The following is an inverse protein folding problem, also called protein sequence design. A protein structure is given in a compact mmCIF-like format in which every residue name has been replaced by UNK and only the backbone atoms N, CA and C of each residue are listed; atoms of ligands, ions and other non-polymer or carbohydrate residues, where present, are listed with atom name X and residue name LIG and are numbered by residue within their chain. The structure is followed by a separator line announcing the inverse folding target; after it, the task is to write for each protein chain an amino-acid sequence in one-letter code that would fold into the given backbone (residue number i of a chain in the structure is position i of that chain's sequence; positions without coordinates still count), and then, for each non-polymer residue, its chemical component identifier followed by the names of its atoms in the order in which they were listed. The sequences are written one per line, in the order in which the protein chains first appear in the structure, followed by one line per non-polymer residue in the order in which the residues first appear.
data_IF_592984575477
#
_entry.id   IF_592984575477
#
_cell.length_a   1.000
_cell.length_b   1.000
_cell.length_c   1.000
_cell.angle_alpha   90.00
_cell.angle_beta   90.00
_cell.angle_gamma   90.00
#
_symmetry.space_group_name_H-M   'P 1'
#
loop_
_entity.id
_entity.type
_entity.pdbx_description
1 polymer ?
#
# COMPACT_ATOMS: atom_id res chain seq x y z
N UNK A 1 29.04 -10.74 38.42
CA UNK A 1 28.11 -9.18 38.74
C UNK A 1 29.23 -7.76 38.33
N UNK A 2 29.58 -7.20 37.62
CA UNK A 2 30.25 -6.32 36.81
C UNK A 2 29.86 -5.23 35.73
N UNK A 3 29.62 -4.10 36.87
CA UNK A 3 29.89 -2.48 36.28
C UNK A 3 28.25 -2.38 35.49
N UNK A 4 27.50 -2.33 35.50
CA UNK A 4 26.19 -1.39 35.10
C UNK A 4 25.98 -0.17 35.64
N UNK A 5 27.69 0.58 36.07
CA UNK A 5 27.82 1.86 36.74
C UNK A 5 27.26 3.18 35.96
N UNK A 6 27.59 2.54 34.51
CA UNK A 6 27.44 3.62 33.46
C UNK A 6 26.62 3.31 31.94
N UNK A 7 25.26 3.76 32.71
CA UNK A 7 24.21 3.66 31.74
C UNK A 7 23.11 4.80 31.25
N UNK A 8 23.34 4.86 29.74
CA UNK A 8 22.63 5.87 29.22
C UNK A 8 21.25 6.07 29.99
N UNK A 9 20.52 5.50 30.46
CA UNK A 9 19.58 5.98 31.42
C UNK A 9 19.41 6.46 32.78
N UNK A 10 20.73 6.06 33.23
CA UNK A 10 20.93 6.73 34.53
C UNK A 10 21.78 7.91 33.98
N UNK A 11 22.37 8.04 33.29
CA UNK A 11 22.85 9.68 32.92
C UNK A 11 21.54 10.40 32.69
N UNK A 12 20.43 10.04 31.73
CA UNK A 12 19.20 10.82 31.68
C UNK A 12 18.29 11.06 32.78
N UNK A 13 18.90 9.98 33.87
CA UNK A 13 17.72 10.32 35.23
C UNK A 13 18.40 11.04 35.89
N UNK A 14 19.87 11.32 35.95
CA UNK A 14 20.41 12.52 36.59
C UNK A 14 20.43 14.16 35.87
N UNK A 15 20.27 13.62 34.68
CA UNK A 15 19.84 15.13 33.95
C UNK A 15 18.22 15.92 33.94
N UNK A 16 17.28 14.70 34.18
CA UNK A 16 15.85 15.01 34.45
C UNK A 16 15.74 16.23 35.20
N UNK A 17 16.26 16.88 36.60
CA UNK A 17 16.60 17.31 37.51
C UNK A 17 17.14 19.16 36.50
N UNK A 18 17.80 19.10 35.56
CA UNK A 18 17.75 20.36 34.96
C UNK A 18 16.48 20.55 34.11
N UNK A 19 16.10 19.47 33.34
CA UNK A 19 14.77 20.37 32.42
C UNK A 19 14.32 21.02 33.47
N UNK A 20 14.03 20.63 34.68
CA UNK A 20 13.01 21.46 35.57
C UNK A 20 13.44 22.45 36.28
N UNK A 21 14.85 22.82 36.14
CA UNK A 21 15.44 24.13 36.24
C UNK A 21 15.08 24.51 35.44
N UNK A 22 15.17 24.44 33.99
CA UNK A 22 15.26 25.12 33.01
C UNK A 22 13.80 25.64 33.14
N UNK A 23 13.17 24.98 32.79
CA UNK A 23 11.60 25.37 32.87
C UNK A 23 10.88 26.59 34.07
N UNK A 24 12.23 26.42 35.43
CA UNK A 24 11.56 27.62 36.11
C UNK A 24 12.24 28.54 36.50
N UNK A 25 13.49 28.87 35.68
CA UNK A 25 13.80 30.09 34.64
C UNK A 25 13.44 30.61 34.04
N UNK A 26 13.17 30.11 32.86
CA UNK A 26 11.96 30.94 32.04
C UNK A 26 10.66 31.11 32.91
N UNK A 27 10.40 30.34 34.37
CA UNK A 27 8.74 30.77 34.64
C UNK A 27 9.35 32.25 35.36
N UNK A 28 10.38 32.39 36.00
CA UNK A 28 10.56 33.06 36.79
C UNK A 28 11.22 34.39 35.89
N UNK A 29 11.97 33.98 34.60
CA UNK A 29 12.03 35.50 33.81
C UNK A 29 10.59 35.87 33.08
N UNK A 30 9.62 34.95 33.16
CA UNK A 30 7.90 35.55 33.02
C UNK A 30 7.21 36.17 33.97
N UNK A 31 7.75 35.87 35.10
CA UNK A 31 6.95 36.22 35.97
C UNK A 31 7.30 38.03 36.70
N UNK A 32 9.08 37.88 36.06
CA UNK A 32 9.35 39.41 36.32
C UNK A 32 9.00 40.15 35.25
N UNK A 33 8.75 39.63 34.00
CA UNK A 33 8.51 40.77 32.82
C UNK A 33 6.81 40.86 32.88
N UNK A 34 5.89 40.30 33.20
CA UNK A 34 4.87 40.59 33.76
C UNK A 34 4.48 41.52 34.83
N UNK A 35 5.30 41.35 35.80
CA UNK A 35 5.95 42.40 36.97
C UNK A 35 6.28 43.78 36.18
N UNK A 36 7.49 44.13 35.61
CA UNK A 36 7.70 45.61 34.79
C UNK A 36 6.29 45.64 33.96
N UNK A 37 6.30 45.40 33.33
CA UNK A 37 4.64 45.68 32.40
C UNK A 37 3.50 46.12 33.65
N UNK A 38 3.15 45.50 34.55
CA UNK A 38 2.12 45.67 35.55
C UNK A 38 2.56 47.04 36.75
N UNK A 39 3.76 46.83 36.54
CA UNK A 39 4.57 48.16 37.68
C UNK A 39 4.05 49.62 37.35
N UNK A 40 4.19 49.73 35.96
CA UNK A 40 3.94 51.52 35.63
C UNK A 40 2.65 51.68 35.87
N UNK A 41 1.48 50.56 35.61
CA UNK A 41 0.46 50.98 35.62
C UNK A 41 -0.27 51.13 37.21
N UNK A 42 0.23 50.19 37.71
CA UNK A 42 -0.01 50.38 39.49
C UNK A 42 0.52 51.35 40.37
N UNK A 43 2.00 52.10 39.64
CA UNK A 43 2.09 53.55 40.52
C UNK A 43 1.54 54.74 40.21
N UNK A 44 0.87 54.56 39.16
CA UNK A 44 -0.45 55.80 38.29
C UNK A 44 -0.65 56.43 38.96
N UNK A 45 -1.36 55.51 40.05
CA UNK A 45 -2.13 55.74 40.79
C UNK A 45 -2.54 56.24 42.21
N UNK A 46 -0.91 56.67 42.42
CA UNK A 46 -0.67 57.29 43.64
C UNK A 46 0.66 58.31 43.36
N UNK A 47 -0.19 59.53 44.09
CA UNK A 47 -0.03 60.93 44.16
C UNK A 47 1.35 61.30 45.19
N UNK A 48 1.72 60.34 46.26
CA UNK A 48 2.68 60.79 47.43
C UNK A 48 4.09 60.23 47.00
N UNK A 49 5.19 61.11 46.38
CA UNK A 49 6.46 60.97 45.86
C UNK A 49 7.21 60.09 46.88
N UNK A 50 7.18 60.19 48.13
CA UNK A 50 8.03 59.69 49.49
C UNK A 50 8.07 57.93 48.72
N UNK A 51 6.37 57.69 49.20
CA UNK A 51 5.95 56.52 49.01
C UNK A 51 6.56 56.02 47.43
N UNK A 52 6.73 56.71 46.02
CA UNK A 52 7.06 56.67 45.13
C UNK A 52 8.18 56.33 44.91
N UNK A 53 9.06 57.25 45.94
CA UNK A 53 10.54 56.90 46.04
C UNK A 53 11.08 55.61 46.91
N UNK A 54 9.89 55.15 47.57
CA UNK A 54 10.52 53.78 48.51
C UNK A 54 10.18 52.60 47.70
N UNK A 55 9.18 52.86 46.55
CA UNK A 55 9.12 51.71 45.49
C UNK A 55 9.58 52.01 44.82
N UNK A 56 10.34 52.76 43.75
CA UNK A 56 11.54 52.63 43.17
C UNK A 56 12.60 52.23 43.76
N UNK A 57 12.96 52.34 45.24
CA UNK A 57 14.25 51.30 46.21
C UNK A 57 13.81 49.79 45.64
N UNK A 58 12.21 50.08 46.30
CA UNK A 58 12.64 48.54 46.45
C UNK A 58 12.65 47.59 44.85
N UNK A 59 11.85 48.05 43.76
CA UNK A 59 11.93 47.74 42.25
C UNK A 59 13.57 47.22 41.91
N UNK A 60 14.17 48.47 42.79
CA UNK A 60 15.74 48.43 42.19
C UNK A 60 16.10 47.22 43.01
N UNK A 61 16.14 46.92 44.19
CA UNK A 61 16.61 45.22 44.56
C UNK A 61 15.91 44.58 43.94
N UNK A 62 14.78 44.67 43.92
CA UNK A 62 14.19 43.20 43.10
C UNK A 62 14.72 42.69 41.50
N UNK A 63 15.00 44.24 40.85
CA UNK A 63 15.89 43.54 39.63
C UNK A 63 16.88 43.20 39.99
N UNK A 64 17.75 44.14 40.89
CA UNK A 64 19.53 43.73 41.61
C UNK A 64 19.06 41.62 41.74
N UNK A 65 18.11 41.74 42.37
CA UNK A 65 17.98 39.69 42.68
C UNK A 65 17.58 39.20 41.74
N UNK A 66 16.59 39.58 41.08
CA UNK A 66 16.24 39.01 39.68
C UNK A 66 17.44 38.63 38.74
N UNK A 67 18.56 39.36 38.48
CA UNK A 67 20.04 39.55 37.76
C UNK A 67 20.79 38.88 38.26
N UNK A 68 20.94 38.29 39.44
CA UNK A 68 21.62 37.93 39.64
C UNK A 68 21.16 36.15 40.12
N UNK A 69 19.82 35.85 40.42
CA UNK A 69 19.57 35.00 40.46
C UNK A 69 19.43 34.16 38.89
N UNK A 70 19.05 34.98 37.78
CA UNK A 70 19.52 34.65 36.64
C UNK A 70 20.66 34.46 36.01
N UNK A 71 21.97 34.84 36.85
CA UNK A 71 23.10 34.67 36.46
C UNK A 71 23.58 33.76 36.60
N UNK A 72 23.14 33.07 38.06
CA UNK A 72 23.70 31.99 38.84
C UNK A 72 22.76 30.83 38.63
N UNK A 73 21.71 31.02 38.12
CA UNK A 73 20.95 30.00 37.68
C UNK A 73 21.43 29.33 36.14
N UNK A 74 21.88 30.41 35.09
CA UNK A 74 22.29 30.02 33.63
C UNK A 74 23.78 29.53 33.68
N UNK A 75 24.46 30.23 34.48
CA UNK A 75 26.09 29.52 35.29
C UNK A 75 26.01 28.08 35.73
N UNK A 76 25.00 27.80 36.77
CA UNK A 76 24.87 26.08 37.43
C UNK A 76 24.05 25.46 35.82
N UNK A 77 23.05 25.78 35.42
CA UNK A 77 22.72 25.14 34.06
C UNK A 77 24.18 24.82 33.33
N UNK A 78 24.99 25.58 32.74
CA UNK A 78 25.53 25.70 32.05
C UNK A 78 26.85 24.49 32.48
N UNK A 79 27.25 24.79 33.83
CA UNK A 79 27.84 23.80 34.43
C UNK A 79 27.85 21.83 34.28
N UNK A 80 26.27 22.15 34.70
CA UNK A 80 25.45 20.60 34.21
C UNK A 80 25.64 20.37 33.26
N UNK A 81 25.06 21.42 32.59
CA UNK A 81 25.14 20.68 30.84
C UNK A 81 26.62 20.18 30.02
N UNK A 82 27.46 21.08 30.64
CA UNK A 82 29.20 21.07 30.11
C UNK A 82 29.39 19.08 31.20
N UNK A 83 29.08 18.98 31.70
CA UNK A 83 29.19 17.55 32.68
C UNK A 83 28.39 17.12 32.07
N UNK A 84 27.19 16.75 31.94
CA UNK A 84 26.51 15.79 31.09
C UNK A 84 27.07 15.44 29.52
N UNK A 85 27.58 16.12 28.68
CA UNK A 85 28.42 16.74 27.63
C UNK A 85 29.48 15.55 27.60
N UNK A 86 30.12 16.05 28.93
CA UNK A 86 31.53 14.98 29.11
C UNK A 86 31.38 13.36 29.81
N UNK A 87 30.01 13.80 30.42
CA UNK A 87 29.65 11.92 30.98
C UNK A 87 29.19 10.71 29.79
N UNK A 88 28.22 11.86 28.56
CA UNK A 88 27.90 11.12 27.54
C UNK A 88 28.88 10.89 26.63
N UNK A 89 29.86 11.62 26.31
CA UNK A 89 31.24 11.38 25.54
C UNK A 89 32.08 10.35 26.10
N UNK A 90 32.27 10.03 27.46
CA UNK A 90 32.96 9.00 27.96
C UNK A 90 32.05 8.09 27.85
N UNK A 91 30.64 7.85 28.09
CA UNK A 91 30.12 6.56 27.55
C UNK A 91 30.00 6.15 26.26
N UNK A 92 30.16 6.83 25.16
CA UNK A 92 30.25 6.37 23.78
C UNK A 92 32.02 6.08 24.11
N UNK A 93 32.34 6.63 24.35
CA UNK A 93 33.87 6.01 23.90
C UNK A 93 34.41 4.49 24.57
N UNK A 94 33.93 4.73 26.46
CA UNK A 94 33.84 3.10 26.62
C UNK A 94 32.62 2.40 25.82
N UNK A 95 31.94 2.54 25.19
CA UNK A 95 30.66 1.63 24.29
C UNK A 95 31.67 1.25 23.18
N UNK A 96 32.24 2.40 22.24
CA UNK A 96 33.37 1.98 21.05
C UNK A 96 34.42 0.97 21.31
N UNK A 97 34.96 1.35 23.02
CA UNK A 97 35.87 0.55 22.94
C UNK A 97 35.65 -1.03 23.57
N UNK A 98 34.21 -1.42 24.49
CA UNK A 98 33.87 -2.11 23.92
C UNK A 98 33.00 -2.80 22.93
N UNK A 99 32.79 -2.54 21.74
CA UNK A 99 32.44 -2.49 20.91
C UNK A 99 33.65 -3.16 19.83
N UNK A 100 35.11 -2.49 20.08
CA UNK A 100 36.26 -2.83 19.25
C UNK A 100 36.80 -4.65 19.88
N UNK A 101 36.66 -4.31 20.98
CA UNK A 101 36.86 -5.60 22.72
C UNK A 101 36.07 -6.69 21.83
N UNK A 102 34.54 -6.47 21.50
CA UNK A 102 33.77 -7.62 21.03
C UNK A 102 34.46 -7.97 19.28
N UNK A 103 35.46 -9.48 19.50
CA UNK A 103 35.51 -9.76 18.02
C UNK A 103 34.34 -10.49 17.66
N UNK A 104 33.61 -9.49 16.85
CA UNK A 104 32.14 -9.85 15.99
C UNK A 104 32.73 -10.74 14.18
N UNK A 105 32.58 -11.20 14.08
CA UNK A 105 32.91 -11.94 13.28
C UNK A 105 32.47 -10.91 11.70
N UNK A 106 33.56 -10.55 10.57
CA UNK A 106 33.19 -9.38 9.98
C UNK A 106 32.02 -9.60 8.81
N UNK A 107 31.48 -10.85 9.19
CA UNK A 107 30.19 -11.32 8.69
C UNK A 107 29.36 -10.31 8.91
N UNK A 108 29.10 -10.94 10.55
CA UNK A 108 28.16 -10.77 11.45
C UNK A 108 27.80 -9.03 11.66
N UNK A 109 29.14 -8.56 11.65
CA UNK A 109 29.07 -6.94 11.72
C UNK A 109 28.37 -5.99 10.33
N UNK A 110 28.79 -6.89 9.27
CA UNK A 110 28.13 -6.33 7.99
C UNK A 110 26.92 -6.69 7.79
N UNK A 111 26.22 -7.66 8.52
CA UNK A 111 24.69 -8.09 8.28
C UNK A 111 23.57 -7.04 9.33
N UNK A 112 24.33 -7.31 10.76
CA UNK A 112 23.88 -6.42 11.40
C UNK A 112 24.04 -4.58 10.61
N UNK A 113 25.09 -3.83 10.68
CA UNK A 113 25.11 -2.94 10.02
C UNK A 113 24.10 -2.96 8.87
N UNK A 114 23.59 -3.95 7.81
CA UNK A 114 22.90 -3.40 6.52
C UNK A 114 21.13 -3.42 7.33
N UNK A 115 21.53 -4.53 8.04
CA UNK A 115 19.85 -4.59 8.94
C UNK A 115 19.80 -2.99 10.09
N UNK A 116 20.57 -2.60 10.25
CA UNK A 116 20.70 -1.34 11.02
C UNK A 116 19.47 0.29 9.54
N UNK A 117 20.51 -0.38 8.72
CA UNK A 117 20.32 0.67 7.68
C UNK A 117 18.84 0.74 7.07
N UNK A 118 18.76 -0.48 6.69
CA UNK A 118 17.31 -1.11 6.38
C UNK A 118 16.33 -0.63 6.97
N UNK A 119 16.56 -0.81 8.52
CA UNK A 119 15.38 -0.25 9.28
C UNK A 119 15.47 1.24 9.45
N UNK A 120 16.32 1.97 8.68
CA UNK A 120 16.58 3.31 9.54
C UNK A 120 17.08 3.61 10.61
N UNK A 121 17.12 3.01 11.16
CA UNK A 121 17.83 2.94 12.75
C UNK A 121 19.32 3.69 12.75
N UNK A 122 19.63 3.76 11.64
CA UNK A 122 21.29 4.33 11.72
C UNK A 122 20.95 5.02 10.25
N UNK A 123 21.44 6.38 9.52
CA UNK A 123 21.64 6.80 8.33
C UNK A 123 23.17 6.93 8.23
N UNK A 124 23.36 6.74 7.17
CA UNK A 124 24.92 7.09 6.82
C UNK A 124 25.22 8.34 7.47
N UNK A 125 26.31 8.19 8.24
CA UNK A 125 26.80 9.72 9.05
C UNK A 125 27.71 10.37 7.58
N UNK A 126 27.13 10.92 6.91
CA UNK A 126 28.29 12.36 6.08
C UNK A 126 28.59 12.96 6.92
N UNK A 127 29.65 12.54 6.96
CA UNK A 127 31.12 13.50 8.17
C UNK A 127 31.09 14.80 7.65
N UNK A 128 30.82 15.29 6.14
CA UNK A 128 30.88 16.42 5.76
C UNK A 128 29.35 16.54 5.44
N UNK A 129 28.26 18.33 5.95
CA UNK A 129 27.60 18.60 5.45
C UNK A 129 28.65 19.43 4.14
N UNK A 130 28.54 18.38 3.09
CA UNK A 130 29.26 19.18 2.04
C UNK A 130 27.89 20.08 1.49
N UNK A 131 27.89 21.43 1.52
CA UNK A 131 26.89 22.45 1.44
C UNK A 131 27.67 22.25 -0.31
N UNK A 132 26.95 22.15 -1.18
CA UNK A 132 26.80 22.12 -2.43
C UNK A 132 26.27 23.56 -2.43
N UNK A 133 26.75 24.36 -2.82
CA UNK A 133 26.02 25.89 -3.26
C UNK A 133 25.15 25.09 -4.43
N UNK A 134 24.13 25.86 -4.69
CA UNK A 134 23.35 25.32 -5.78
C UNK A 134 24.25 26.16 -7.35
N UNK A 135 24.29 25.81 -7.76
CA UNK A 135 25.42 25.95 -9.31
C UNK A 135 23.85 27.19 -9.29
N UNK A 136 24.48 28.73 -9.73
CA UNK A 136 23.94 29.35 -10.18
C UNK A 136 23.61 29.13 -11.44
N UNK A 137 22.24 29.87 -12.25
CA UNK A 137 21.33 29.63 -13.68
C UNK A 137 22.85 29.74 -14.71
N UNK A 138 23.95 30.67 -14.50
CA UNK A 138 24.76 30.79 -15.66
C UNK A 138 25.92 29.64 -15.56
N UNK A 139 25.82 29.21 -14.40
CA UNK A 139 26.66 27.88 -14.11
C UNK A 139 26.47 26.74 -14.58
N UNK A 140 24.76 26.59 -14.74
CA UNK A 140 24.09 25.65 -15.22
C UNK A 140 24.13 25.61 -17.04
N UNK A 141 23.80 26.94 -17.31
CA UNK A 141 24.19 27.16 -18.54
C UNK A 141 25.26 26.73 -19.09
N UNK A 142 26.18 26.99 -18.74
CA UNK A 142 27.92 26.76 -18.69
C UNK A 142 27.85 25.22 -18.97
N UNK A 143 27.40 24.38 -17.84
CA UNK A 143 27.48 23.32 -17.53
C UNK A 143 26.73 22.19 -18.73
N UNK A 144 25.57 22.59 -19.01
CA UNK A 144 24.68 22.29 -19.93
C UNK A 144 25.65 22.15 -21.79
N UNK A 145 26.08 23.96 -22.37
CA UNK A 145 27.09 23.59 -22.85
C UNK A 145 28.10 22.78 -23.11
N UNK A 146 28.52 22.54 -21.85
CA UNK A 146 29.74 21.86 -21.74
C UNK A 146 30.08 20.25 -22.08
N UNK A 147 28.54 20.31 -21.44
CA UNK A 147 27.51 18.63 -21.75
C UNK A 147 27.18 18.06 -22.97
N UNK A 148 26.35 19.61 -24.50
CA UNK A 148 26.57 19.21 -25.34
C UNK A 148 27.62 19.12 -26.23
N UNK A 149 28.71 19.56 -25.75
CA UNK A 149 30.18 19.16 -26.36
C UNK A 149 30.90 17.69 -25.94
N UNK A 150 30.46 17.12 -24.60
CA UNK A 150 31.20 16.21 -24.20
C UNK A 150 30.55 14.86 -24.75
N UNK A 151 31.51 14.05 -25.60
CA UNK A 151 31.42 12.85 -26.19
C UNK A 151 30.62 11.84 -25.73
N UNK A 152 31.13 11.62 -24.43
CA UNK A 152 30.52 10.21 -23.62
C UNK A 152 29.00 10.75 -23.43
N UNK A 153 28.58 12.18 -22.75
CA UNK A 153 27.35 12.60 -22.31
C UNK A 153 26.34 12.26 -23.58
N UNK A 154 26.63 12.99 -24.89
CA UNK A 154 25.93 12.89 -26.22
C UNK A 154 25.85 11.06 -26.59
N UNK A 155 27.01 10.17 -25.85
CA UNK A 155 26.76 8.79 -26.42
C UNK A 155 25.81 8.23 -25.11
N UNK A 156 25.62 8.84 -24.17
CA UNK A 156 24.72 8.40 -22.92
C UNK A 156 23.09 8.32 -23.77
N UNK A 157 23.23 9.99 -23.95
CA UNK A 157 21.95 10.48 -24.21
C UNK A 157 21.34 9.95 -25.79
N UNK A 158 22.06 9.03 -26.30
CA UNK A 158 21.70 8.18 -27.49
C UNK A 158 21.21 6.97 -26.65
N UNK A 159 21.76 6.43 -25.77
CA UNK A 159 21.49 5.37 -25.16
C UNK A 159 19.86 5.76 -24.39
N UNK A 160 19.89 6.66 -23.86
CA UNK A 160 18.73 7.19 -22.84
C UNK A 160 17.87 6.69 -23.82
N UNK A 161 17.64 7.78 -25.09
CA UNK A 161 16.86 7.97 -25.95
C UNK A 161 16.15 6.20 -27.09
N UNK A 162 17.48 5.66 -27.35
CA UNK A 162 17.02 4.19 -27.57
C UNK A 162 16.46 3.18 -26.15
N UNK A 163 16.53 3.82 -25.12
CA UNK A 163 15.90 2.98 -24.16
C UNK A 163 14.36 3.03 -24.07
N UNK A 164 14.43 4.49 -23.86
CA UNK A 164 12.98 5.14 -23.79
C UNK A 164 11.86 4.89 -25.29
N UNK A 165 12.72 5.03 -26.64
CA UNK A 165 12.19 4.09 -27.57
C UNK A 165 11.56 2.97 -27.36
N UNK A 166 12.64 2.22 -26.75
CA UNK A 166 12.15 0.95 -26.44
C UNK A 166 11.18 0.29 -25.62
N UNK A 167 11.30 1.29 -24.59
CA UNK A 167 10.21 1.20 -22.81
C UNK A 167 8.70 1.62 -24.04
N UNK A 168 8.54 2.94 -24.79
CA UNK A 168 7.19 3.22 -25.40
C UNK A 168 6.93 1.95 -26.40
N UNK A 169 7.76 1.33 -27.49
CA UNK A 169 7.45 0.00 -27.86
C UNK A 169 6.96 -1.18 -27.20
N UNK A 170 7.25 -1.10 -25.94
CA UNK A 170 7.36 -2.02 -25.26
C UNK A 170 5.84 -1.49 -24.27
N UNK A 171 5.15 -0.35 -23.90
CA UNK A 171 4.27 0.03 -23.56
C UNK A 171 3.11 -0.25 -24.65
N UNK A 172 3.29 0.41 -25.84
CA UNK A 172 2.36 0.04 -26.99
C UNK A 172 2.09 -1.23 -27.14
N UNK A 173 2.45 -2.17 -27.50
CA UNK A 173 2.62 -3.54 -27.13
C UNK A 173 2.04 -4.05 -26.36
N UNK A 174 1.81 -3.60 -24.94
CA UNK A 174 1.25 -4.14 -23.95
C UNK A 174 0.06 -3.42 -24.23
N UNK A 175 -0.74 -2.17 -24.55
CA UNK A 175 -2.25 -1.65 -24.42
C UNK A 175 -2.45 -2.39 -25.86
N UNK A 176 -1.91 -2.52 -27.07
CA UNK A 176 -2.17 -3.13 -27.72
C UNK A 176 -3.04 -4.15 -27.74
N UNK A 177 -2.36 -5.39 -27.05
CA UNK A 177 -2.51 -6.38 -26.15
C UNK A 177 -4.06 -6.45 -25.59
N UNK A 178 -4.52 -5.65 -24.70
CA UNK A 178 -5.78 -5.36 -24.33
C UNK A 178 -6.67 -4.89 -24.77
N UNK A 179 -6.52 -4.28 -25.94
CA UNK A 179 -7.16 -4.33 -27.32
C UNK A 179 -8.51 -5.62 -27.53
N UNK A 180 -9.44 -5.58 -27.50
CA UNK A 180 -10.53 -6.80 -28.14
C UNK A 180 -9.86 -6.80 -29.76
N UNK A 181 -9.88 -8.39 -30.18
CA UNK A 181 -9.08 -9.00 -31.36
C UNK A 181 -10.44 -8.73 -32.47
N UNK A 182 -11.74 -7.91 -32.03
CA UNK A 182 -12.32 -7.73 -32.69
C UNK A 182 -12.93 -5.92 -32.44
N UNK A 183 -11.49 -5.18 -32.43
CA UNK A 183 -11.87 -3.45 -32.85
C UNK A 183 -11.19 -3.44 -34.14
N UNK A 184 -11.98 -2.27 -34.24
CA UNK A 184 -12.16 -1.73 -35.62
C UNK A 184 -10.31 -1.26 -36.48
N UNK A 185 -9.92 -2.19 -37.02
CA UNK A 185 -8.74 -1.64 -37.49
C UNK A 185 -7.86 -0.05 -37.30
N UNK A 186 -9.10 0.45 -37.96
CA UNK A 186 -8.94 2.15 -37.90
C UNK A 186 -8.80 2.61 -36.49
N UNK A 187 -9.36 2.02 -35.69
CA UNK A 187 -9.46 2.65 -34.29
C UNK A 187 -7.78 1.87 -33.88
N UNK A 188 -7.45 1.01 -34.08
CA UNK A 188 -6.35 0.80 -34.06
C UNK A 188 -5.07 2.00 -34.27
N UNK A 189 -4.87 2.09 -35.60
CA UNK A 189 -4.37 3.05 -36.32
C UNK A 189 -4.16 4.21 -35.63
N UNK A 190 -5.25 4.49 -35.65
CA UNK A 190 -5.52 6.08 -34.66
C UNK A 190 -4.84 6.13 -33.21
N UNK A 191 -5.11 4.96 -32.61
CA UNK A 191 -4.46 5.04 -31.45
C UNK A 191 -2.88 4.37 -31.45
N UNK A 192 -2.22 3.68 -32.67
CA UNK A 192 -0.91 4.08 -32.80
C UNK A 192 -0.63 5.46 -33.26
N UNK A 193 -1.01 6.35 -34.19
CA UNK A 193 -0.75 7.38 -34.20
C UNK A 193 -0.82 8.50 -32.69
N UNK A 194 -1.46 8.50 -32.19
CA UNK A 194 -1.97 9.16 -30.64
C UNK A 194 -0.92 9.14 -29.65
N UNK A 195 -0.59 7.98 -29.85
CA UNK A 195 0.20 6.96 -28.44
C UNK A 195 1.89 7.59 -29.09
N UNK A 196 2.11 7.73 -30.33
CA UNK A 196 3.19 7.86 -30.82
C UNK A 196 3.09 9.79 -30.48
N UNK A 197 1.99 10.50 -30.47
CA UNK A 197 2.31 12.08 -30.37
C UNK A 197 2.22 12.22 -28.77
N UNK A 198 1.66 11.55 -28.29
CA UNK A 198 1.40 11.47 -26.62
C UNK A 198 1.02 10.21 -26.01
N UNK A 199 1.87 9.92 -25.25
CA UNK A 199 1.61 8.14 -24.43
C UNK A 199 0.43 8.38 -23.38
N UNK A 200 -0.22 7.60 -24.03
CA UNK A 200 -2.00 7.83 -23.60
C UNK A 200 -2.58 6.60 -23.43
N UNK A 201 -3.04 6.22 -22.13
CA UNK A 201 -4.06 4.65 -22.21
C UNK A 201 -5.11 4.54 -23.13
N UNK A 202 -5.15 3.09 -23.72
CA UNK A 202 -6.51 2.84 -24.49
C UNK A 202 -7.61 3.31 -24.49
N UNK A 203 -7.97 3.79 -22.82
CA UNK A 203 -9.30 3.74 -21.92
C UNK A 203 -9.51 5.11 -22.21
N UNK A 204 -7.89 6.51 -21.84
CA UNK A 204 -8.08 7.33 -21.95
C UNK A 204 -8.16 8.30 -23.45
N UNK A 205 -7.72 7.04 -24.50
CA UNK A 205 -8.12 7.69 -26.19
C UNK A 205 -9.44 7.22 -26.33
N UNK A 206 -10.15 6.16 -25.96
CA UNK A 206 -11.57 6.15 -26.04
C UNK A 206 -12.44 7.05 -25.52
N UNK A 207 -12.11 7.73 -24.14
CA UNK A 207 -12.97 8.61 -23.67
C UNK A 207 -12.69 10.03 -24.07
N UNK A 208 -11.40 10.55 -25.09
CA UNK A 208 -11.02 11.62 -25.43
C UNK A 208 -11.86 11.46 -26.85
N UNK A 209 -11.66 10.44 -27.65
CA UNK A 209 -13.04 10.27 -28.48
C UNK A 209 -14.22 10.24 -28.24
N UNK A 210 -14.67 9.64 -27.15
CA UNK A 210 -16.11 9.65 -26.85
C UNK A 210 -16.17 11.30 -26.42
N UNK A 211 -15.73 11.80 -25.26
CA UNK A 211 -16.08 13.43 -25.51
C UNK A 211 -15.67 14.47 -26.54
N UNK A 212 -15.49 14.00 -27.69
CA UNK A 212 -15.06 14.76 -29.23
C UNK A 212 -16.17 14.45 -30.13
N UNK A 213 -16.18 13.49 -30.05
CA UNK A 213 -17.70 12.60 -30.98
C UNK A 213 -18.72 13.29 -30.41
N UNK A 214 -19.51 13.68 -31.80
CA UNK A 214 -21.53 14.36 -31.76
C UNK A 214 -22.12 13.22 -30.97
N UNK A 215 -23.24 13.54 -31.30
CA UNK A 215 -24.01 12.59 -29.74
C UNK A 215 -24.72 11.11 -30.90
N UNK A 216 -24.98 12.00 -32.36
CA UNK A 216 -25.65 10.59 -33.41
C UNK A 216 -24.38 9.59 -33.29
N UNK A 217 -23.18 9.98 -33.31
CA UNK A 217 -21.58 9.05 -33.39
C UNK A 217 -21.68 8.08 -31.90
N UNK A 218 -22.29 8.51 -30.79
CA UNK A 218 -21.87 8.08 -29.46
C UNK A 218 -23.11 7.01 -29.84
N UNK A 219 -24.23 7.04 -30.22
CA UNK A 219 -25.50 5.90 -30.76
C UNK A 219 -25.54 4.96 -31.16
N UNK A 220 -25.01 5.45 -32.35
CA UNK A 220 -24.31 4.20 -33.62
C UNK A 220 -22.95 3.38 -32.60
N UNK A 221 -22.22 3.87 -32.20
CA UNK A 221 -21.62 3.53 -31.34
C UNK A 221 -21.63 2.46 -30.39
N UNK A 222 -22.90 3.05 -29.46
CA UNK A 222 -23.24 2.05 -28.66
C UNK A 222 -24.15 0.84 -28.97
N UNK A 223 -24.94 1.11 -30.31
CA UNK A 223 -25.79 0.06 -30.58
C UNK A 223 -24.95 -1.12 -31.48
N UNK A 224 -23.56 -0.61 -31.99
CA UNK A 224 -22.72 -1.50 -32.39
C UNK A 224 -22.13 -2.17 -31.15
N UNK A 225 -21.60 -1.66 -30.25
CA UNK A 225 -21.59 -2.20 -28.69
C UNK A 225 -21.93 -3.19 -28.47
N UNK A 226 -23.85 -3.19 -28.72
CA UNK A 226 -24.96 -3.97 -27.89
C UNK A 226 -24.80 -5.34 -28.96
N UNK A 227 -25.04 -4.77 -30.33
CA UNK A 227 -24.93 -5.46 -31.28
C UNK A 227 -23.64 -6.56 -31.23
N UNK A 228 -22.44 -6.46 -30.83
CA UNK A 228 -21.20 -7.10 -30.57
C UNK A 228 -21.64 -8.11 -29.61
N UNK A 229 -22.08 -7.31 -28.35
CA UNK A 229 -22.49 -8.33 -27.60
C UNK A 229 -23.18 -9.29 -27.57
N UNK A 230 -24.58 -8.72 -28.55
CA UNK A 230 -25.91 -9.77 -28.37
C UNK A 230 -25.09 -11.05 -29.77
N UNK A 231 -24.17 -10.73 -30.51
CA UNK A 231 -23.31 -11.45 -31.48
C UNK A 231 -22.49 -12.39 -30.65
N UNK A 232 -21.54 -12.11 -29.80
CA UNK A 232 -21.23 -13.03 -28.62
C UNK A 232 -21.58 -13.84 -27.45
N UNK A 233 -23.00 -13.42 -27.12
CA UNK A 233 -23.83 -14.28 -26.66
C UNK A 233 -24.55 -15.32 -27.39
N UNK A 234 -24.91 -14.80 -28.78
CA UNK A 234 -25.31 -15.90 -29.64
C UNK A 234 -24.22 -16.41 -29.97
N UNK A 235 -23.11 -16.56 -30.35
CA UNK A 235 -22.05 -17.14 -30.75
C UNK A 235 -21.75 -18.65 -29.45
N UNK A 236 -22.11 -17.68 -28.60
CA UNK A 236 -21.85 -18.94 -26.90
C UNK A 236 -23.06 -20.38 -26.72
N UNK A 237 -24.27 -19.46 -26.76
CA UNK A 237 -25.24 -20.37 -27.05
C UNK A 237 -25.10 -21.48 -28.63
N UNK A 238 -24.34 -21.02 -29.70
CA UNK A 238 -24.38 -21.68 -30.81
C UNK A 238 -23.57 -22.79 -30.64
N UNK A 239 -22.11 -22.36 -29.71
CA UNK A 239 -21.78 -23.68 -28.92
C UNK A 239 -22.02 -24.27 -28.53
N UNK A 240 -23.08 -23.68 -27.17
CA UNK A 240 -24.03 -24.62 -26.39
C UNK A 240 -24.94 -25.72 -27.07
N UNK A 241 -25.59 -25.15 -28.06
CA UNK A 241 -26.36 -25.95 -28.99
C UNK A 241 -25.78 -26.65 -29.21
N UNK A 242 -24.64 -26.75 -30.09
CA UNK A 242 -23.54 -27.71 -30.68
C UNK A 242 -23.27 -29.02 -30.02
N UNK A 243 -23.20 -28.51 -28.71
CA UNK A 243 -21.55 -29.28 -27.95
C UNK A 243 -23.43 -30.59 -27.63
N UNK A 244 -24.43 -29.87 -26.73
CA UNK A 244 -25.58 -30.31 -26.71
C UNK A 244 -26.15 -31.36 -28.02
N UNK A 245 -26.08 -31.22 -29.20
CA UNK A 245 -26.32 -32.09 -30.13
C UNK A 245 -25.22 -32.93 -29.83
N UNK A 246 -23.61 -32.72 -29.69
CA UNK A 246 -22.99 -33.73 -30.06
C UNK A 246 -23.17 -34.74 -28.69
N UNK A 247 -23.33 -34.34 -27.65
CA UNK A 247 -23.73 -35.17 -26.54
C UNK A 247 -24.84 -36.02 -26.84
N UNK A 248 -26.14 -35.87 -27.54
CA UNK A 248 -27.00 -35.98 -28.07
C UNK A 248 -26.94 -37.51 -29.26
N UNK A 249 -26.01 -36.82 -30.46
CA UNK A 249 -25.20 -37.94 -30.84
C UNK A 249 -24.42 -39.27 -30.58
N UNK A 250 -23.73 -38.85 -29.67
CA UNK A 250 -22.90 -39.40 -29.27
C UNK A 250 -23.83 -40.63 -28.04
N UNK A 251 -24.84 -40.08 -27.62
CA UNK A 251 -25.26 -41.12 -26.97
C UNK A 251 -25.98 -42.51 -27.74
N UNK A 252 -26.26 -41.67 -29.10
CA UNK A 252 -27.08 -42.98 -30.12
C UNK A 252 -25.80 -43.83 -30.22
N UNK A 253 -24.81 -43.20 -30.38
CA UNK A 253 -23.31 -43.81 -30.67
C UNK A 253 -23.09 -44.69 -30.30
N UNK A 254 -22.96 -44.94 -28.92
CA UNK A 254 -22.11 -45.59 -27.52
C UNK A 254 -23.27 -46.32 -26.48
N UNK A 255 -22.50 -47.52 -26.16
CA UNK A 255 -23.21 -48.21 -24.75
C UNK A 255 -23.36 -47.51 -23.85
N UNK A 256 -24.55 -47.65 -23.21
CA UNK A 256 -25.03 -46.86 -22.06
C UNK A 256 -23.75 -47.07 -21.14
N UNK A 257 -23.23 -47.86 -20.71
CA UNK A 257 -21.80 -48.44 -19.76
C UNK A 257 -20.84 -47.14 -20.47
N UNK A 258 -20.26 -47.30 -21.97
CA UNK A 258 -19.68 -46.22 -22.33
C UNK A 258 -19.83 -45.06 -22.21
N UNK A 259 -21.13 -44.56 -22.63
CA UNK A 259 -21.47 -43.12 -22.51
C UNK A 259 -21.43 -42.79 -21.31
N UNK A 260 -21.84 -43.26 -20.10
CA UNK A 260 -21.43 -43.13 -18.59
C UNK A 260 -20.31 -42.45 -18.37
N UNK A 261 -19.40 -43.83 -19.40
CA UNK A 261 -18.12 -43.66 -18.64
C UNK A 261 -16.87 -42.03 -19.24
N UNK A 262 -17.47 -41.96 -20.70
CA UNK A 262 -17.11 -40.52 -21.37
C UNK A 262 -17.39 -39.24 -20.86
N UNK A 263 -18.89 -39.40 -20.25
CA UNK A 263 -19.43 -38.33 -19.62
C UNK A 263 -18.51 -37.74 -18.22
N UNK A 264 -18.57 -39.18 -16.99
CA UNK A 264 -17.54 -38.91 -16.51
C UNK A 264 -16.07 -38.74 -16.60
N UNK A 265 -15.45 -39.12 -17.49
CA UNK A 265 -14.16 -38.66 -17.58
C UNK A 265 -13.89 -36.72 -18.13
N UNK A 266 -15.45 -36.39 -19.22
CA UNK A 266 -14.89 -35.03 -19.07
C UNK A 266 -15.69 -33.92 -18.15
N UNK A 267 -16.40 -34.58 -17.06
CA UNK A 267 -16.33 -33.82 -15.30
C UNK A 267 -15.35 -33.91 -14.49
N UNK A 268 -14.37 -34.71 -15.11
CA UNK A 268 -13.01 -34.96 -14.27
C UNK A 268 -11.81 -33.69 -14.55
N UNK A 269 -11.93 -32.78 -13.64
CA UNK A 269 -10.65 -31.69 -13.60
C UNK A 269 -9.81 -32.22 -13.89
N UNK A 270 -8.76 -31.76 -14.41
CA UNK A 270 -7.36 -32.26 -15.28
C UNK A 270 -6.62 -32.18 -13.92
N UNK A 271 -5.72 -32.63 -13.33
CA UNK A 271 -4.43 -32.96 -12.44
C UNK A 271 -3.27 -31.59 -12.54
N UNK A 272 -3.37 -30.85 -14.05
CA UNK A 272 -2.60 -30.33 -13.96
C UNK A 272 -3.13 -28.40 -13.91
N UNK A 273 -4.56 -28.43 -13.69
CA UNK A 273 -5.46 -27.37 -13.26
C UNK A 273 -5.98 -27.08 -11.54
N UNK A 274 -5.12 -28.17 -11.16
CA UNK A 274 -5.17 -28.48 -9.48
C UNK A 274 -4.10 -27.41 -8.79
N UNK A 275 -2.84 -27.02 -9.91
CA UNK A 275 -1.44 -27.00 -9.30
C UNK A 275 -1.16 -25.62 -9.64
N UNK A 276 -2.43 -24.66 -10.15
CA UNK A 276 -1.70 -23.46 -10.33
C UNK A 276 -3.10 -22.75 -9.36
N UNK A 277 -3.25 -23.16 -8.47
CA UNK A 277 -4.18 -22.19 -6.83
C UNK A 277 -2.93 -22.22 -5.65
N UNK A 278 -1.95 -21.44 -5.92
CA UNK A 278 -1.47 -21.47 -4.96
C UNK A 278 -1.77 -21.05 -3.04
N UNK A 279 -3.24 -20.45 -3.63
CA UNK A 279 -3.82 -19.90 -2.34
C UNK A 279 -4.91 -20.72 -1.37
N UNK A 280 -4.54 -22.07 -1.32
CA UNK A 280 -5.68 -22.53 -0.90
C UNK A 280 -4.94 -23.76 0.15
N UNK A 281 -3.72 -24.08 0.29
CA UNK A 281 -2.89 -24.72 0.95
C UNK A 281 -2.06 -23.60 2.50
N UNK A 282 -2.26 -22.91 2.80
CA UNK A 282 -1.57 -22.35 3.76
C UNK A 282 -2.94 -22.24 4.91
N UNK A 283 -2.83 -23.32 5.77
CA UNK A 283 -3.96 -23.02 6.53
C UNK A 283 -3.42 -22.11 7.82
N UNK A 284 -3.79 -20.13 7.29
CA UNK A 284 -3.95 -19.47 8.05
C UNK A 284 -4.00 -19.77 9.45
N UNK A 285 -2.90 -19.94 10.25
CA UNK A 285 -3.12 -19.65 12.21
C UNK A 285 -3.97 -18.56 12.06
N UNK A 286 -5.32 -18.47 12.36
CA UNK A 286 -6.60 -17.58 12.51
C UNK A 286 -6.09 -17.36 14.20
N UNK A 287 -6.22 -16.74 14.48
CA UNK A 287 -6.06 -16.67 16.50
C UNK A 287 -7.61 -16.39 16.81
N UNK A 288 -7.96 -16.97 17.86
CA UNK A 288 -9.20 -16.68 18.38
C UNK A 288 -9.89 -15.49 18.06
N UNK A 289 -9.27 -14.25 18.15
CA UNK A 289 -10.02 -13.26 18.46
C UNK A 289 -10.56 -12.51 16.64
N UNK A 290 -9.65 -13.22 15.60
CA UNK A 290 -9.80 -13.47 14.28
C UNK A 290 -11.25 -14.31 13.79
N UNK A 291 -10.93 -15.55 14.38
CA UNK A 291 -12.42 -16.17 14.44
C UNK A 291 -13.94 -15.79 14.82
N UNK A 292 -13.43 -15.22 15.89
CA UNK A 292 -14.87 -14.81 16.64
C UNK A 292 -14.97 -13.74 15.83
N UNK A 293 -14.25 -12.22 14.68
CA UNK A 293 -14.40 -11.48 14.27
C UNK A 293 -15.72 -11.86 13.04
N UNK A 294 -14.96 -13.80 12.36
CA UNK A 294 -15.06 -13.60 11.17
C UNK A 294 -16.98 -14.33 11.51
N UNK A 295 -17.14 -15.35 12.85
CA UNK A 295 -18.68 -15.14 13.08
C UNK A 295 -19.17 -14.58 13.23
N UNK A 296 -18.85 -13.35 13.85
CA UNK A 296 -20.17 -12.09 13.82
C UNK A 296 -20.15 -11.89 12.36
N UNK A 297 -19.20 -11.64 11.43
CA UNK A 297 -19.68 -11.22 10.21
C UNK A 297 -20.17 -12.20 9.42
N UNK A 298 -20.31 -13.77 9.63
CA UNK A 298 -20.86 -14.68 8.84
C UNK A 298 -22.53 -14.53 9.49
N UNK A 299 -22.92 -14.11 10.77
CA UNK A 299 -23.84 -13.94 11.45
C UNK A 299 -24.54 -12.68 11.01
N UNK A 300 -24.03 -11.75 10.66
CA UNK A 300 -24.44 -10.57 9.99
C UNK A 300 -24.96 -10.63 8.57
N UNK A 301 -24.69 -11.62 7.89
CA UNK A 301 -25.34 -11.57 6.24
C UNK A 301 -26.76 -12.81 6.74
N UNK A 302 -27.78 -12.30 6.60
CA UNK A 302 -28.79 -13.14 6.16
C UNK A 302 -28.57 -14.08 5.25
N UNK A 303 -29.37 -15.44 5.43
CA UNK A 303 -29.29 -16.42 4.68
C UNK A 303 -29.34 -15.89 3.36
N UNK A 304 -30.13 -15.02 3.24
CA UNK A 304 -30.71 -14.64 1.81
C UNK A 304 -29.48 -14.47 0.70
N UNK A 305 -28.13 -14.08 1.38
CA UNK A 305 -26.86 -13.53 0.82
C UNK A 305 -26.52 -15.05 0.14
N UNK A 306 -26.53 -16.06 0.14
CA UNK A 306 -26.60 -17.45 0.13
C UNK A 306 -27.36 -17.96 -1.54
N UNK A 307 -28.59 -17.77 -1.40
CA UNK A 307 -29.48 -17.88 -2.60
C UNK A 307 -29.40 -16.85 -3.32
N UNK A 308 -29.04 -15.77 -3.22
CA UNK A 308 -29.12 -14.78 -3.88
C UNK A 308 -27.69 -14.30 -4.81
N UNK A 309 -26.83 -14.51 -4.04
CA UNK A 309 -25.70 -13.77 -4.85
C UNK A 309 -24.35 -14.81 -5.15
N UNK A 310 -24.32 -15.92 -4.29
CA UNK A 310 -24.17 -17.06 -4.72
C UNK A 310 -25.04 -17.83 -5.68
N UNK A 311 -24.47 -17.79 -6.76
CA UNK A 311 -24.66 -18.69 -8.01
C UNK A 311 -24.57 -19.94 -7.67
N UNK A 312 -25.89 -20.78 -7.20
CA UNK A 312 -25.26 -22.21 -7.09
C UNK A 312 -24.80 -22.43 -8.65
N UNK A 313 -23.87 -22.99 -8.65
CA UNK A 313 -23.11 -23.63 -9.78
C UNK A 313 -23.92 -23.92 -10.61
N UNK A 314 -24.22 -23.73 -12.14
CA UNK A 314 -25.42 -24.37 -12.80
C UNK A 314 -24.86 -25.45 -13.27
N UNK A 315 -25.48 -26.23 -12.35
CA UNK A 315 -25.82 -27.74 -12.56
C UNK A 315 -26.56 -27.46 -13.55
N UNK A 316 -26.57 -27.38 -14.87
CA UNK A 316 -27.12 -27.36 -16.03
C UNK A 316 -27.44 -29.39 -16.07
N UNK A 317 -28.55 -29.78 -15.36
CA UNK A 317 -28.69 -30.80 -15.55
C UNK A 317 -29.20 -30.70 -17.16
N UNK A 318 -28.63 -31.70 -17.56
CA UNK A 318 -28.57 -32.06 -19.20
C UNK A 318 -29.97 -32.84 -18.93
N UNK A 319 -30.81 -32.58 -20.42
CA UNK A 319 -31.87 -32.51 -20.18
C UNK A 319 -32.17 -34.35 -20.90
N UNK A 320 -31.14 -34.72 -21.47
CA UNK A 320 -30.97 -36.43 -21.18
C UNK A 320 -31.30 -37.22 -20.25
N UNK A 321 -30.32 -36.19 -18.53
CA UNK A 321 -30.76 -37.07 -17.36
C UNK A 321 -31.71 -36.43 -17.14
N UNK A 322 -32.48 -35.79 -17.12
CA UNK A 322 -33.89 -35.78 -16.86
C UNK A 322 -35.06 -36.63 -17.56
N UNK A 323 -34.88 -36.91 -18.81
CA UNK A 323 -35.46 -38.23 -19.51
C UNK A 323 -35.35 -39.25 -18.71
N UNK A 324 -33.97 -40.01 -18.95
CA UNK A 324 -33.23 -41.03 -18.00
C UNK A 324 -33.98 -40.89 -16.79
N UNK A 325 -33.79 -40.25 -15.60
CA UNK A 325 -34.63 -39.98 -14.50
C UNK A 325 -36.14 -40.47 -14.37
N UNK A 326 -36.63 -39.61 -15.56
CA UNK A 326 -38.62 -39.74 -15.94
C UNK A 326 -38.67 -41.44 -16.09
N UNK A 327 -37.74 -41.96 -17.72
CA UNK A 327 -38.25 -43.35 -17.44
C UNK A 327 -37.31 -44.45 -16.41
N UNK A 328 -36.48 -43.62 -15.69
CA UNK A 328 -36.39 -44.58 -14.88
C UNK A 328 -37.66 -45.20 -13.74
N UNK A 329 -37.71 -43.87 -13.17
CA UNK A 329 -39.14 -43.62 -12.58
C UNK A 329 -40.44 -44.05 -12.51
N UNK A 330 -40.72 -44.32 -14.22
CA UNK A 330 -41.90 -44.39 -14.84
C UNK A 330 -41.43 -46.49 -14.65
N UNK A 331 -40.52 -46.96 -14.87
CA UNK A 331 -40.00 -48.20 -14.83
C UNK A 331 -40.45 -48.78 -13.37
N UNK A 332 -39.78 -48.31 -12.30
CA UNK A 332 -40.51 -48.09 -11.36
C UNK A 332 -41.69 -48.46 -10.93
N UNK A 333 -42.69 -47.41 -11.25
CA UNK A 333 -43.83 -46.96 -10.74
C UNK A 333 -44.94 -48.31 -11.93
N UNK A 334 -44.06 -48.57 -12.66
CA UNK A 334 -44.90 -50.23 -13.33
C UNK A 334 -44.55 -50.83 -12.91
N UNK A 335 -43.30 -51.18 -12.42
CA UNK A 335 -43.16 -52.16 -11.92
C UNK A 335 -43.81 -52.47 -10.36
N UNK A 336 -43.93 -51.68 -9.38
CA UNK A 336 -44.59 -51.12 -8.42
C UNK A 336 -46.55 -51.71 -8.92
N UNK A 337 -46.72 -51.31 -9.87
CA UNK A 337 -47.75 -51.46 -10.87
C UNK A 337 -48.14 -53.48 -11.08
N UNK A 338 -47.35 -53.48 -11.36
CA UNK A 338 -47.01 -55.02 -11.20
C UNK A 338 -47.41 -55.93 -10.42
N UNK A 339 -46.38 -55.64 -9.55
CA UNK A 339 -46.50 -56.10 -8.08
C UNK A 339 -48.20 -55.98 -7.48
N UNK A 340 -48.41 -54.74 -7.37
CA UNK A 340 -50.08 -55.14 -6.71
C UNK A 340 -50.66 -55.61 -7.72
N UNK A 341 -50.49 -56.27 -9.01
CA UNK A 341 -51.84 -57.17 -9.63
C UNK A 341 -51.04 -58.73 -8.69
N UNK A 342 -49.83 -58.92 -9.08
CA UNK A 342 -49.31 -59.98 -8.70
C UNK A 342 -49.55 -60.26 -7.24
N UNK A 343 -49.50 -59.49 -6.48
CA UNK A 343 -50.27 -59.50 -4.80
C UNK A 343 -51.56 -59.40 -5.12
N UNK A 344 -52.46 -59.57 -6.24
CA UNK A 344 -54.21 -59.86 -5.84
C UNK A 344 -54.31 -60.82 -6.57
N UNK A 345 -53.41 -61.63 -7.19
CA UNK A 345 -54.11 -62.79 -7.63
C UNK A 345 -53.27 -64.39 -6.91
N UNK A 346 -53.03 -63.93 -5.76
CA UNK A 346 -53.13 -64.63 -4.41
C UNK A 346 -54.03 -64.49 -3.26
#
# INVERSE_FOLDING_TARGET
MENQLFNFKKIKEITTPVEILQGNLFRLESIYKEYIENKDDAIKNFSDQDFINQIQELNQLLKNINDTLIKVSKENIGKFIFFQDELIKKYKDDFVDKLKKSNLNRNNIKQIGLNLIENKKISKIIYQSSFLFSLTLDEWLDLLDSLKQNSLYLATLKKVEKYYSELLKKRLKQELSKIPNNSDPNLIKDFEKSFHSNPITFKEFIQNIESKSTQKELETKRRFIEKTKEDASLTILKEKQERQLQSFEDYFKFSDKEFKRRMRKKKREKLSNIVENPNKNKKIEISEEVSEKIEKFKSKFENNFEEKFLIKKDDEIDPLDLIRKRKEMKDKEYKEFVKKFEDKEN
#
